data_IF_655693750849
#
_entry.id   IF_655693750849
#
_cell.length_a   1.000
_cell.length_b   1.000
_cell.length_c   1.000
_cell.angle_alpha   90.00
_cell.angle_beta   90.00
_cell.angle_gamma   90.00
#
_symmetry.space_group_name_H-M   'P 1'
#
loop_
_entity.id
_entity.type
_entity.pdbx_description
1 polymer ?
#
# COMPACT_ATOMS: atom_id res chain seq x y z
N UNK A 1 10.88 -16.69 -5.47
CA UNK A 1 9.03 -16.36 -6.36
C UNK A 1 8.23 -16.07 -5.04
N UNK A 2 6.93 -15.19 -5.76
CA UNK A 2 6.36 -14.49 -4.51
C UNK A 2 5.68 -15.56 -3.46
N UNK A 3 5.60 -16.44 -3.40
CA UNK A 3 5.31 -17.90 -2.24
C UNK A 3 5.90 -17.71 -1.60
N UNK A 4 7.05 -17.75 -1.56
CA UNK A 4 8.14 -17.74 -0.66
C UNK A 4 8.49 -16.17 0.28
N UNK A 5 8.31 -15.33 -0.18
CA UNK A 5 8.28 -13.82 0.19
C UNK A 5 7.64 -13.95 0.94
N UNK A 6 6.27 -14.01 0.41
CA UNK A 6 5.06 -13.97 1.02
C UNK A 6 4.84 -15.15 2.52
N UNK A 7 5.17 -15.94 2.34
CA UNK A 7 4.88 -16.67 3.51
C UNK A 7 6.10 -16.22 4.55
N UNK A 8 7.17 -15.78 4.22
CA UNK A 8 8.29 -14.93 5.29
C UNK A 8 7.77 -13.99 5.94
N UNK A 9 7.21 -13.12 4.92
CA UNK A 9 6.00 -11.48 5.66
C UNK A 9 5.37 -11.88 6.23
N UNK A 10 4.53 -13.26 5.86
CA UNK A 10 3.20 -13.52 6.80
C UNK A 10 3.63 -14.27 8.60
N UNK A 11 4.64 -14.91 7.93
CA UNK A 11 5.57 -15.12 9.29
C UNK A 11 6.06 -13.94 10.22
N UNK A 12 6.80 -13.24 9.82
CA UNK A 12 7.26 -12.18 10.32
C UNK A 12 5.93 -11.09 11.26
N UNK A 13 4.81 -10.51 10.55
CA UNK A 13 3.60 -10.29 10.91
C UNK A 13 3.12 -10.89 11.67
N UNK A 14 3.26 -12.12 11.84
CA UNK A 14 2.40 -13.07 13.11
C UNK A 14 3.56 -12.90 14.26
N UNK A 15 4.43 -13.05 14.09
CA UNK A 15 5.04 -12.84 15.11
C UNK A 15 5.26 -11.69 16.16
N UNK A 16 4.77 -10.37 15.30
CA UNK A 16 4.22 -8.62 16.33
C UNK A 16 2.75 -9.14 16.27
N UNK A 17 1.77 -9.69 15.93
CA UNK A 17 0.49 -9.12 15.86
C UNK A 17 0.21 -8.38 15.07
N UNK A 18 0.53 -8.32 14.04
CA UNK A 18 0.56 -7.11 12.82
C UNK A 18 -0.08 -7.66 11.48
N UNK A 19 -1.14 -6.72 11.59
CA UNK A 19 -2.01 -6.73 10.06
C UNK A 19 -1.74 -5.74 9.17
N UNK A 20 -1.64 -6.23 8.03
CA UNK A 20 -1.27 -5.14 6.72
C UNK A 20 -2.22 -5.39 5.37
N UNK A 21 -2.29 -4.12 4.66
CA UNK A 21 -2.64 -4.40 3.10
C UNK A 21 -1.72 -4.71 2.55
N UNK A 22 -2.60 -6.07 1.46
CA UNK A 22 -2.11 -6.61 0.65
C UNK A 22 -2.75 -6.13 -1.01
N UNK A 23 -1.72 -5.21 -1.43
CA UNK A 23 -2.34 -4.37 -2.74
C UNK A 23 -2.63 -5.38 -3.90
N UNK A 24 -3.08 -5.75 -4.26
CA UNK A 24 -2.80 -7.27 -5.21
C UNK A 24 -3.31 -6.63 -7.08
N UNK A 25 -2.34 -7.14 -7.74
CA UNK A 25 -2.87 -7.21 -9.12
C UNK A 25 -3.35 -8.38 -9.31
N UNK A 26 -4.93 -7.99 -10.04
CA UNK A 26 -6.21 -8.82 -9.87
C UNK A 26 -5.78 -9.95 -11.04
N UNK A 27 -4.90 -10.44 -12.05
CA UNK A 27 -4.22 -11.56 -12.75
C UNK A 27 -3.43 -12.37 -11.23
N UNK A 28 -2.67 -11.67 -10.79
CA UNK A 28 -1.74 -12.74 -9.36
C UNK A 28 -2.78 -13.02 -8.68
N UNK A 29 -4.37 -13.25 -8.56
CA UNK A 29 -5.01 -13.76 -7.99
C UNK A 29 -5.45 -15.11 -8.63
N UNK A 30 -5.17 -14.88 -9.75
CA UNK A 30 -5.91 -15.75 -10.50
C UNK A 30 -4.32 -17.02 -10.89
N UNK A 31 -3.21 -16.28 -10.87
CA UNK A 31 -1.97 -17.23 -11.14
C UNK A 31 -1.63 -17.68 -9.63
N UNK A 32 -1.57 -16.98 -8.81
CA UNK A 32 -1.01 -17.55 -7.13
C UNK A 32 -2.22 -18.11 -6.39
N UNK A 33 -3.52 -18.46 -6.61
CA UNK A 33 -4.57 -18.62 -5.78
C UNK A 33 -4.44 -19.19 -4.12
N UNK A 34 -2.92 -20.16 -3.90
CA UNK A 34 -2.89 -20.55 -2.96
C UNK A 34 -2.06 -19.82 -1.86
N UNK A 35 -1.41 -18.39 -2.56
CA UNK A 35 -0.78 -17.03 -1.93
C UNK A 35 -1.64 -16.63 -1.63
N UNK A 36 -2.87 -16.07 -2.24
CA UNK A 36 -4.47 -15.43 -1.79
C UNK A 36 -4.83 -16.29 -0.26
N UNK A 37 -4.78 -17.30 -0.60
CA UNK A 37 -5.49 -18.09 0.31
C UNK A 37 -4.70 -17.99 1.82
N UNK A 38 -3.39 -18.35 1.67
CA UNK A 38 -2.65 -18.02 2.45
C UNK A 38 -2.75 -16.80 3.49
N UNK A 39 -2.81 -15.77 2.51
CA UNK A 39 -3.20 -13.80 3.13
C UNK A 39 -4.09 -14.25 3.85
N UNK A 40 -5.01 -14.38 3.30
CA UNK A 40 -6.62 -14.21 3.30
C UNK A 40 -6.67 -15.23 4.89
N UNK A 41 -5.96 -16.41 5.13
CA UNK A 41 -6.36 -16.75 6.48
C UNK A 41 -5.81 -16.32 7.61
N UNK A 42 -4.77 -15.43 7.23
CA UNK A 42 -4.09 -14.95 8.34
C UNK A 42 -5.16 -13.62 8.65
N UNK A 43 -6.19 -13.20 7.83
CA UNK A 43 -6.69 -12.05 8.25
C UNK A 43 -6.63 -10.75 8.13
N UNK A 44 -5.66 -10.47 6.90
CA UNK A 44 -5.30 -9.69 6.40
C UNK A 44 -5.56 -9.04 5.55
N UNK A 45 -5.83 -7.80 5.05
CA UNK A 45 -6.74 -7.01 4.02
C UNK A 45 -5.90 -7.22 2.86
N UNK A 46 -7.15 -7.31 1.23
CA UNK A 46 -6.85 -7.53 0.26
C UNK A 46 -7.13 -5.80 -0.12
N UNK A 47 -6.05 -5.06 -1.00
CA UNK A 47 -6.81 -4.05 -1.63
C UNK A 47 -6.02 -3.73 -3.23
N UNK A 48 -7.16 -3.08 -4.20
CA UNK A 48 -6.56 -2.85 -5.68
C UNK A 48 -5.42 -2.57 -5.91
N UNK A 49 -4.65 -3.18 -7.16
CA UNK A 49 -3.67 -2.42 -7.31
C UNK A 49 -3.46 -2.86 -8.92
N UNK A 50 -4.38 -2.67 -9.86
CA UNK A 50 -4.78 -2.90 -10.53
C UNK A 50 -5.40 -4.03 -11.53
N UNK A 51 -5.84 -4.14 -12.27
CA UNK A 51 -5.74 -5.66 -13.40
C UNK A 51 -4.68 -6.10 -13.92
N UNK A 52 -4.07 -5.44 -13.88
CA UNK A 52 -2.43 -6.34 -14.17
C UNK A 52 -1.47 -5.21 -13.46
N UNK A 53 0.03 -5.17 -13.40
CA UNK A 53 0.88 -4.14 -13.30
C UNK A 53 1.38 -3.74 -14.21
N UNK A 54 0.80 -3.34 -15.96
CA UNK A 54 1.17 -2.83 -16.69
C UNK A 54 1.24 -1.07 -16.60
N UNK A 55 0.37 -0.52 -15.69
CA UNK A 55 -0.14 0.86 -15.77
C UNK A 55 -0.85 1.36 -16.28
N UNK A 56 -1.06 0.65 -17.78
CA UNK A 56 -2.36 1.04 -18.24
C UNK A 56 -2.20 2.53 -18.74
N UNK A 57 -1.32 2.97 -19.24
CA UNK A 57 -1.65 4.49 -19.91
C UNK A 57 -2.21 4.60 -20.96
N UNK A 58 -3.20 5.95 -20.91
CA UNK A 58 -3.53 5.94 -22.31
C UNK A 58 -4.87 5.61 -22.27
N UNK A 59 -5.66 4.84 -21.32
CA UNK A 59 -6.61 4.39 -21.57
C UNK A 59 -8.19 5.38 -21.22
N UNK A 60 -8.95 5.20 -22.06
CA UNK A 60 -10.19 6.00 -22.04
C UNK A 60 -10.90 5.96 -20.49
N UNK A 61 -11.76 7.07 -19.90
CA UNK A 61 -12.67 6.67 -18.74
C UNK A 61 -13.82 5.27 -19.00
N UNK A 62 -14.19 4.99 -19.77
CA UNK A 62 -14.47 3.66 -19.86
C UNK A 62 -14.16 2.55 -19.51
N UNK A 63 -12.71 2.08 -20.19
CA UNK A 63 -11.88 1.28 -20.54
C UNK A 63 -11.59 1.42 -18.76
N UNK A 64 -10.91 2.01 -17.84
CA UNK A 64 -10.51 2.21 -16.82
C UNK A 64 -11.40 1.93 -15.96
N UNK A 65 -12.72 2.62 -15.98
CA UNK A 65 -14.09 1.86 -15.11
C UNK A 65 -14.35 0.64 -15.62
N UNK A 66 -13.99 -0.10 -16.84
CA UNK A 66 -14.44 -1.60 -16.95
C UNK A 66 -13.00 -2.38 -16.08
N UNK A 67 -11.85 -2.35 -16.76
CA UNK A 67 -10.91 -3.22 -15.93
C UNK A 67 -10.65 -2.66 -14.05
N UNK A 68 -11.56 -1.70 -13.65
CA UNK A 68 -11.68 -1.83 -12.29
C UNK A 68 -12.67 -3.07 -12.04
N UNK A 69 -13.95 -2.49 -12.52
CA UNK A 69 -15.45 -3.31 -12.77
C UNK A 69 -14.93 -4.59 -12.50
N UNK A 70 -14.15 -5.45 -13.79
CA UNK A 70 -13.71 -7.10 -13.87
C UNK A 70 -12.66 -6.69 -12.64
N UNK A 71 -11.63 -6.54 -12.11
CA UNK A 71 -10.88 -6.39 -11.11
C UNK A 71 -11.76 -6.74 -9.82
N UNK A 72 -12.72 -5.92 -9.58
CA UNK A 72 -13.91 -6.26 -8.64
C UNK A 72 -14.09 -7.33 -8.33
N UNK A 73 -14.74 -8.15 -9.40
CA UNK A 73 -15.38 -9.08 -9.72
C UNK A 73 -14.68 -10.36 -9.62
N UNK A 74 -13.13 -10.32 -9.87
CA UNK A 74 -12.56 -11.37 -8.84
C UNK A 74 -11.32 -11.23 -8.29
N UNK A 75 -11.84 -9.43 -7.11
CA UNK A 75 -11.48 -9.76 -5.86
C UNK A 75 -12.62 -10.39 -5.09
N UNK A 76 -14.03 -10.61 -5.40
CA UNK A 76 -14.77 -11.27 -4.66
C UNK A 76 -14.80 -12.43 -5.03
N UNK A 77 -14.36 -12.99 -6.27
CA UNK A 77 -14.10 -14.19 -6.17
C UNK A 77 -13.52 -14.63 -5.08
N UNK A 78 -12.02 -14.05 -5.30
CA UNK A 78 -10.79 -15.00 -4.95
C UNK A 78 -10.70 -14.79 -3.41
N UNK A 79 -11.14 -13.22 -2.86
CA UNK A 79 -11.52 -13.02 -1.39
C UNK A 79 -12.83 -13.13 -0.20
N UNK A 80 -13.81 -13.33 -1.19
CA UNK A 80 -15.24 -13.30 -0.76
C UNK A 80 -15.74 -11.67 -0.78
N UNK A 81 -15.19 -10.79 -0.96
CA UNK A 81 -15.54 -9.34 -1.04
C UNK A 81 -14.83 -8.73 -2.09
N UNK A 82 -15.28 -7.30 -2.08
CA UNK A 82 -14.48 -6.47 -3.09
C UNK A 82 -13.65 -5.39 -2.20
N UNK A 83 -12.68 -4.75 -3.17
CA UNK A 83 -11.68 -4.09 -2.78
C UNK A 83 -12.09 -2.61 -2.07
N UNK A 84 -12.00 -2.11 -1.00
CA UNK A 84 -12.45 -0.95 -0.47
C UNK A 84 -10.91 0.14 -0.93
N UNK A 85 -10.01 -0.29 -0.70
CA UNK A 85 -8.66 0.72 -1.24
C UNK A 85 -8.36 0.31 -2.52
N UNK A 86 -7.49 1.14 -2.78
CA UNK A 86 -6.66 1.40 -4.49
C UNK A 86 -5.46 1.61 -4.03
N UNK A 87 -4.53 1.53 -4.48
CA UNK A 87 -3.16 1.68 -4.87
C UNK A 87 -3.06 1.67 -6.63
N UNK A 88 -3.05 2.68 -7.54
CA UNK A 88 -3.36 2.58 -8.89
C UNK A 88 -1.33 1.97 -9.22
N UNK A 89 -1.43 1.77 -10.08
CA UNK A 89 -0.28 0.86 -10.87
C UNK A 89 0.51 2.00 -12.36
N UNK A 90 -0.48 3.06 -11.91
CA UNK A 90 -0.26 3.88 -13.31
C UNK A 90 -1.14 4.95 -13.21
N UNK A 91 -0.96 6.27 -14.06
CA UNK A 91 -2.04 7.35 -14.07
C UNK A 91 -3.52 6.83 -13.79
N UNK A 92 -4.25 7.02 -13.51
CA UNK A 92 -5.86 6.79 -13.55
C UNK A 92 -6.44 8.54 -14.17
N UNK A 93 -7.04 8.44 -15.03
CA UNK A 93 -7.94 9.92 -15.30
C UNK A 93 -8.56 10.41 -14.18
N UNK A 94 -8.38 11.77 -14.02
CA UNK A 94 -8.82 12.87 -12.41
C UNK A 94 -10.77 12.41 -12.82
N UNK A 95 -11.21 12.23 -14.19
CA UNK A 95 -12.38 11.86 -13.62
C UNK A 95 -13.14 9.77 -13.31
N UNK A 96 -11.92 8.97 -13.51
CA UNK A 96 -11.95 7.91 -13.24
C UNK A 96 -11.67 7.64 -11.33
N UNK A 97 -10.41 8.58 -10.83
CA UNK A 97 -10.38 8.69 -9.54
C UNK A 97 -11.47 9.44 -8.73
N UNK A 98 -12.38 10.57 -9.16
CA UNK A 98 -13.47 10.77 -8.47
C UNK A 98 -14.40 9.70 -8.88
N UNK A 99 -14.59 9.28 -9.69
CA UNK A 99 -15.38 7.88 -9.36
C UNK A 99 -15.30 7.15 -8.62
N UNK A 100 -14.04 6.81 -8.59
CA UNK A 100 -13.71 5.37 -7.46
C UNK A 100 -14.28 5.75 -6.29
N UNK A 101 -14.17 7.26 -5.42
CA UNK A 101 -14.40 7.50 -4.10
C UNK A 101 -16.13 7.93 -4.32
N UNK A 102 -16.33 8.61 -5.18
CA UNK A 102 -17.60 8.95 -5.23
C UNK A 102 -19.23 8.22 -5.71
N UNK A 103 -18.59 7.05 -6.53
CA UNK A 103 -19.46 6.44 -6.79
C UNK A 103 -19.43 4.55 -7.01
N UNK A 104 -18.00 4.11 -6.85
CA UNK A 104 -17.46 2.76 -7.01
C UNK A 104 -17.27 1.57 -5.62
N UNK A 105 -17.45 2.99 -4.53
CA UNK A 105 -17.40 2.38 -3.23
C UNK A 105 -16.12 1.96 -2.68
N UNK A 106 -15.36 2.54 -3.22
CA UNK A 106 -13.98 2.47 -2.36
C UNK A 106 -13.51 4.33 -1.50
N UNK A 107 -13.23 3.48 -0.02
CA UNK A 107 -12.86 4.34 0.77
C UNK A 107 -11.79 5.17 0.68
N UNK A 108 -10.70 4.95 0.16
CA UNK A 108 -9.38 5.13 0.59
C UNK A 108 -8.49 4.79 -0.87
N UNK A 109 -7.60 5.94 -1.03
CA UNK A 109 -6.57 5.53 -2.31
C UNK A 109 -5.26 5.88 -1.17
N UNK A 110 -4.44 4.71 -1.48
CA UNK A 110 -2.54 4.41 -0.80
C UNK A 110 -1.75 4.98 -2.31
N UNK A 111 -1.96 6.02 -3.02
CA UNK A 111 -1.29 6.66 -3.98
C UNK A 111 -0.15 7.76 -2.86
N UNK A 112 1.19 7.61 -3.11
CA UNK A 112 2.07 8.51 -3.13
C UNK A 112 2.37 9.55 -3.66
N UNK A 113 1.98 10.68 -2.95
CA UNK A 113 1.54 11.93 -3.46
C UNK A 113 1.75 12.73 -2.21
N UNK A 114 2.82 13.82 -1.92
CA UNK A 114 2.25 15.13 -0.65
C UNK A 114 1.88 14.55 -0.06
N UNK A 115 2.09 13.67 1.14
CA UNK A 115 1.64 12.82 2.21
C UNK A 115 1.35 13.89 3.29
N UNK A 116 1.21 14.91 3.24
CA UNK A 116 1.12 16.44 4.21
C UNK A 116 -0.46 16.77 4.44
N UNK A 117 -1.17 16.30 4.02
CA UNK A 117 -2.49 16.55 3.63
C UNK A 117 -3.30 16.29 4.69
N UNK A 118 -4.58 17.28 4.92
CA UNK A 118 -5.69 17.04 5.65
C UNK A 118 -6.48 15.41 5.79
N UNK A 119 -5.78 14.52 5.36
CA UNK A 119 -6.44 13.26 5.26
C UNK A 119 -7.62 13.33 4.06
N UNK A 120 -7.84 13.92 3.03
CA UNK A 120 -8.74 13.51 2.36
C UNK A 120 -7.94 13.15 1.04
N UNK A 121 -8.65 12.53 -0.05
CA UNK A 121 -7.75 12.05 -1.33
C UNK A 121 -7.99 13.56 -2.27
N UNK A 122 -7.44 14.39 -2.99
CA UNK A 122 -7.87 15.26 -3.78
C UNK A 122 -7.15 14.85 -5.33
N UNK A 123 -8.48 15.68 -5.85
CA UNK A 123 -8.07 15.85 -7.53
C UNK A 123 -8.34 16.77 -7.82
N UNK A 124 -7.36 17.28 -8.71
CA UNK A 124 -7.16 19.23 -9.41
C UNK A 124 -7.18 19.92 -8.47
N UNK A 125 -6.93 19.83 -6.87
CA UNK A 125 -6.84 20.52 -6.06
C UNK A 125 -8.29 20.60 -5.28
N UNK A 126 -9.60 19.59 -5.86
CA UNK A 126 -10.88 19.28 -4.90
C UNK A 126 -10.37 18.14 -4.19
N UNK A 127 -11.38 18.25 -2.56
CA UNK A 127 -11.50 17.14 -1.98
C UNK A 127 -12.46 16.38 -2.94
N UNK A 128 -11.98 14.84 -2.33
CA UNK A 128 -13.04 13.69 -3.02
C UNK A 128 -13.90 13.01 -1.40
N UNK A 129 -14.49 12.20 -1.79
CA UNK A 129 -15.19 11.57 -0.38
C UNK A 129 -14.35 10.49 -0.15
N UNK A 130 -13.20 10.37 -0.88
CA UNK A 130 -11.59 8.99 -0.23
C UNK A 130 -11.08 9.75 0.77
N UNK A 131 -10.69 8.92 1.22
CA UNK A 131 -9.62 8.76 2.04
C UNK A 131 -7.97 8.57 1.69
N UNK A 132 -6.78 9.74 2.17
CA UNK A 132 -5.74 9.50 1.43
C UNK A 132 -5.27 8.77 3.05
N UNK A 133 -4.73 7.51 2.34
CA UNK A 133 -3.41 6.76 3.51
C UNK A 133 -2.06 6.56 2.35
N UNK A 134 -1.31 7.91 2.58
CA UNK A 134 -0.14 7.93 1.52
C UNK A 134 0.82 7.09 1.61
N UNK A 135 1.13 6.08 0.76
CA UNK A 135 2.87 6.08 0.96
C UNK A 135 3.58 6.64 0.47
N UNK A 136 4.82 7.07 1.27
CA UNK A 136 5.86 7.81 0.91
C UNK A 136 6.79 7.02 -0.08
N UNK A 137 6.61 6.79 -1.19
CA UNK A 137 7.45 5.95 -2.20
C UNK A 137 9.24 6.40 -2.02
N UNK A 138 9.51 7.24 -1.85
CA UNK A 138 10.56 7.91 -1.74
C UNK A 138 11.72 7.42 -0.44
N UNK A 139 10.82 7.38 0.60
CA UNK A 139 11.33 7.21 1.72
C UNK A 139 10.81 5.79 2.61
N UNK A 140 9.78 4.84 2.07
CA UNK A 140 9.09 4.32 3.14
C UNK A 140 8.67 2.94 2.04
N UNK A 141 8.94 3.03 0.81
CA UNK A 141 9.31 1.77 -0.19
C UNK A 141 10.34 0.93 -0.33
N UNK A 142 10.21 -0.10 0.53
CA UNK A 142 11.81 -1.03 -0.19
C UNK A 142 12.22 -1.21 -1.48
N UNK A 143 11.31 -1.22 -2.33
CA UNK A 143 11.68 -1.07 -3.63
C UNK A 143 12.70 0.43 -4.49
N UNK A 144 12.32 1.32 -3.74
CA UNK A 144 12.91 2.76 -4.44
C UNK A 144 14.16 2.52 -3.50
N UNK A 145 14.18 2.07 -1.95
CA UNK A 145 15.29 2.09 -0.80
C UNK A 145 16.46 1.55 -1.57
N UNK A 146 15.64 -0.15 -1.92
CA UNK A 146 17.36 -0.96 -2.29
C UNK A 146 17.14 -1.43 -3.50
N UNK A 147 16.38 -1.15 -4.52
CA UNK A 147 16.44 -2.31 -5.75
C UNK A 147 16.53 -0.40 -6.81
N UNK A 148 15.74 0.20 -6.63
CA UNK A 148 15.52 1.59 -7.96
C UNK A 148 16.89 2.02 -7.90
N UNK A 149 17.82 2.33 -7.12
CA UNK A 149 19.27 2.84 -7.50
C UNK A 149 20.06 1.86 -8.58
N UNK A 150 19.81 0.89 -9.00
CA UNK A 150 20.46 0.25 -9.89
C UNK A 150 19.74 0.07 -11.22
N UNK A 151 18.37 1.01 -11.41
CA UNK A 151 17.54 0.36 -12.62
C UNK A 151 17.42 1.64 -13.22
N UNK A 152 17.66 2.38 -14.15
CA UNK A 152 18.55 2.04 -15.32
C UNK A 152 19.64 1.79 -14.51
N UNK A 153 20.89 0.95 -14.95
CA UNK A 153 22.26 1.08 -14.85
C UNK A 153 23.08 2.02 -15.71
N UNK A 154 22.91 3.58 -15.31
CA UNK A 154 22.78 4.26 -16.48
C UNK A 154 23.47 5.56 -16.10
N UNK A 155 23.66 5.98 -15.10
CA UNK A 155 24.50 7.20 -14.85
C UNK A 155 25.89 6.59 -13.74
N UNK A 156 26.97 7.41 -14.47
CA UNK A 156 28.29 7.52 -13.82
C UNK A 156 27.97 8.26 -12.72
N UNK A 157 28.21 7.88 -11.41
CA UNK A 157 28.07 8.56 -9.72
C UNK A 157 26.64 8.58 -9.28
N UNK A 158 25.36 7.73 -10.27
CA UNK A 158 24.59 7.26 -9.17
C UNK A 158 24.66 6.74 -8.14
N UNK A 159 24.34 7.10 -6.92
CA UNK A 159 24.34 6.54 -5.46
C UNK A 159 23.69 5.03 -5.59
N UNK A 160 24.70 4.20 -5.00
CA UNK A 160 23.99 3.04 -4.63
C UNK A 160 22.83 2.72 -3.65
N UNK A 161 22.54 1.40 -4.22
CA UNK A 161 21.17 1.47 -2.57
C UNK A 161 21.56 1.31 -1.50
N UNK A 162 21.13 1.65 -0.53
CA UNK A 162 21.73 1.86 0.92
C UNK A 162 21.45 0.82 1.76
N UNK A 163 22.66 0.68 2.60
CA UNK A 163 22.83 -0.38 2.98
C UNK A 163 21.64 -0.85 4.51
N UNK A 164 21.50 -1.69 4.43
CA UNK A 164 20.04 -2.20 5.31
C UNK A 164 19.66 -1.17 6.76
N UNK A 165 21.25 -0.80 7.32
CA UNK A 165 20.74 -0.39 8.20
C UNK A 165 20.19 1.26 8.47
N UNK A 166 20.61 1.71 7.06
CA UNK A 166 20.60 3.26 6.79
C UNK A 166 18.81 2.81 6.29
N UNK A 167 18.70 1.86 5.36
CA UNK A 167 16.95 1.98 5.00
C UNK A 167 16.31 1.85 6.37
N UNK A 168 16.45 0.88 7.27
CA UNK A 168 15.64 1.05 9.01
C UNK A 168 15.71 2.13 9.36
N UNK A 169 17.38 2.79 9.75
CA UNK A 169 16.80 4.16 10.30
C UNK A 169 16.22 5.01 9.49
N UNK A 170 16.00 4.94 8.34
CA UNK A 170 15.39 5.65 8.08
C UNK A 170 13.45 5.67 8.20
N UNK A 171 13.11 4.39 7.28
CA UNK A 171 11.95 4.24 8.28
C UNK A 171 11.40 4.65 9.66
N UNK A 172 12.32 4.16 10.27
CA UNK A 172 11.98 4.26 11.99
C UNK A 172 11.89 6.08 12.07
N UNK A 173 12.62 7.08 11.40
CA UNK A 173 12.83 8.35 11.47
C UNK A 173 10.99 9.13 10.75
N UNK A 174 10.93 8.19 9.83
CA UNK A 174 9.33 8.53 9.06
C UNK A 174 8.44 8.11 10.34
N UNK A 175 8.53 7.34 10.67
CA UNK A 175 7.58 6.73 11.71
C UNK A 175 7.32 7.85 12.98
N UNK A 176 8.61 8.14 13.52
CA UNK A 176 8.77 8.45 14.64
C UNK A 176 7.96 10.59 14.42
N UNK A 177 8.42 10.71 12.62
CA UNK A 177 7.95 12.00 12.13
C UNK A 177 6.41 12.14 12.38
N UNK A 178 5.79 10.98 12.08
CA UNK A 178 4.76 10.87 11.89
C UNK A 178 3.89 10.71 12.80
N UNK A 179 4.51 10.07 13.90
CA UNK A 179 3.92 10.56 15.50
C UNK A 179 3.82 11.51 16.42
N UNK A 180 5.17 12.28 15.77
CA UNK A 180 5.28 13.51 16.72
C UNK A 180 4.07 14.78 15.57
N UNK A 181 4.13 14.49 14.42
CA UNK A 181 3.06 15.53 14.23
C UNK A 181 1.78 15.10 13.22
N UNK A 182 1.08 13.66 14.49
CA UNK A 182 -0.17 13.29 14.34
C UNK A 182 -0.56 13.01 12.50
N UNK A 183 0.30 12.59 11.54
CA UNK A 183 0.08 12.17 10.84
C UNK A 183 -0.32 10.60 10.34
N UNK A 184 -0.80 10.23 9.55
CA UNK A 184 -1.08 8.87 9.07
C UNK A 184 0.06 8.41 7.69
N UNK A 185 0.22 7.28 7.19
CA UNK A 185 1.12 6.85 5.88
C UNK A 185 0.92 5.63 6.08
N UNK A 186 1.72 5.18 4.97
CA UNK A 186 2.18 3.86 5.02
C UNK A 186 3.31 3.48 4.38
N UNK A 187 4.09 2.22 4.91
CA UNK A 187 5.20 1.80 4.44
C UNK A 187 4.99 0.44 3.06
N UNK A 188 5.52 0.59 2.09
CA UNK A 188 5.42 -0.35 1.15
C UNK A 188 6.47 -1.28 1.08
N UNK A 189 6.01 -2.51 0.75
CA UNK A 189 7.27 -3.98 1.13
C UNK A 189 6.71 -4.66 -0.14
N UNK A 190 7.35 -4.98 -0.93
CA UNK A 190 7.32 -6.32 -2.11
C UNK A 190 7.75 -7.81 -1.89
N UNK A 191 6.86 -8.65 -1.37
CA UNK A 191 7.21 -10.11 -1.08
C UNK A 191 8.64 -10.55 -1.98
N UNK A 192 8.64 -10.32 -3.07
CA UNK A 192 10.18 -10.41 -4.13
C UNK A 192 11.30 -9.95 -3.65
N UNK A 193 10.99 -8.59 -2.67
CA UNK A 193 12.42 -7.61 -2.34
C UNK A 193 12.72 -7.76 -0.89
N UNK A 194 11.22 -7.12 0.28
CA UNK A 194 11.71 -7.66 1.69
C UNK A 194 11.45 -9.10 1.85
N UNK A 195 10.69 -9.61 1.63
CA UNK A 195 10.77 -11.37 2.01
C UNK A 195 11.73 -12.31 0.90
N UNK A 196 13.23 -11.47 0.58
CA UNK A 196 14.04 -12.26 0.43
C UNK A 196 14.58 -12.36 1.90
N UNK A 197 15.78 -13.44 1.84
CA UNK A 197 16.50 -13.89 3.31
C UNK A 197 17.32 -12.33 3.74
N UNK A 198 17.70 -12.11 3.42
CA UNK A 198 18.75 -10.63 4.42
C UNK A 198 17.31 -9.21 4.38
N UNK A 199 16.91 -8.99 3.66
CA UNK A 199 16.01 -8.13 3.52
C UNK A 199 14.70 -8.59 4.66
N UNK A 200 14.59 -9.64 4.59
CA UNK A 200 13.84 -10.12 5.81
C UNK A 200 14.13 -10.01 7.15
N UNK A 201 14.95 -10.14 7.44
CA UNK A 201 15.74 -9.67 8.85
C UNK A 201 15.54 -8.47 9.48
N UNK A 202 15.97 -7.10 8.20
CA UNK A 202 15.14 -5.76 8.34
C UNK A 202 14.35 -5.39 8.48
N UNK A 203 13.46 -6.58 7.94
CA UNK A 203 11.65 -5.98 7.78
C UNK A 203 11.52 -6.53 8.76
N UNK A 204 11.89 -7.74 9.71
CA UNK A 204 11.49 -8.32 11.04
C UNK A 204 12.27 -7.19 12.28
N UNK A 205 12.95 -6.81 12.14
CA UNK A 205 13.64 -5.32 13.12
C UNK A 205 12.49 -4.40 13.03
N UNK A 206 11.45 -4.19 12.00
CA UNK A 206 10.89 -2.76 12.18
C UNK A 206 9.72 -3.26 12.90
N UNK A 207 9.46 -4.26 12.00
CA UNK A 207 8.05 -5.02 12.73
C UNK A 207 8.15 -5.16 13.94
N UNK A 208 9.70 -5.39 14.50
CA UNK A 208 9.77 -5.45 16.08
C UNK A 208 9.60 -3.98 16.59
N UNK A 209 9.96 -2.89 16.39
CA UNK A 209 9.77 -1.56 16.59
C UNK A 209 8.36 -0.98 16.13
N UNK A 210 7.79 -1.51 15.87
CA UNK A 210 6.04 -0.97 15.22
C UNK A 210 5.43 -1.52 16.53
N UNK A 211 5.94 -2.82 16.73
CA UNK A 211 4.88 -3.77 18.06
C UNK A 211 5.26 -2.92 18.98
N UNK A 212 6.81 -2.73 19.37
CA UNK A 212 6.92 -2.32 20.73
C UNK A 212 6.89 -0.80 20.94
N UNK A 213 6.33 0.28 19.35
CA UNK A 213 6.08 1.87 19.74
C UNK A 213 4.30 2.23 20.47
N UNK A 214 4.20 2.17 21.33
CA UNK A 214 2.98 2.65 21.90
C UNK A 214 2.64 3.49 21.43
N UNK A 215 3.15 4.68 20.65
CA UNK A 215 2.93 5.81 20.18
C UNK A 215 2.29 5.88 18.51
N UNK A 216 2.55 4.67 18.36
CA UNK A 216 1.88 4.10 16.85
C UNK A 216 0.97 3.32 16.56
N UNK A 217 -0.25 3.54 15.95
CA UNK A 217 -1.52 2.68 16.04
C UNK A 217 -1.12 2.04 14.66
N UNK A 218 -0.73 0.58 14.47
CA UNK A 218 -0.26 0.03 13.60
C UNK A 218 -1.40 -0.72 12.92
N UNK A 219 -2.04 -0.49 11.75
CA UNK A 219 -3.44 -1.51 11.26
C UNK A 219 -3.24 -1.76 9.72
N UNK A 220 -5.00 -1.90 9.45
CA UNK A 220 -4.64 -1.59 7.78
C UNK A 220 -4.93 -0.61 7.13
N UNK A 221 -4.84 0.34 5.96
CA UNK A 221 -5.01 0.88 5.65
C UNK A 221 -6.44 1.66 5.50
N UNK A 222 -7.67 0.16 5.18
CA UNK A 222 -9.02 0.23 5.48
C UNK A 222 -9.49 0.82 7.23
N UNK A 223 -8.79 -0.09 7.99
CA UNK A 223 -9.01 0.24 9.44
C UNK A 223 -8.77 1.95 9.67
N UNK A 224 -7.39 2.26 9.48
CA UNK A 224 -7.31 3.90 9.38
C UNK A 224 -8.35 4.52 8.43
N UNK A 225 -8.58 4.59 7.53
CA UNK A 225 -9.14 5.44 7.07
C UNK A 225 -10.49 5.25 7.13
N UNK A 226 -11.50 4.09 8.11
CA UNK A 226 -12.39 4.51 8.90
C UNK A 226 -12.43 5.29 10.23
N UNK A 227 -11.43 4.64 10.84
CA UNK A 227 -11.33 5.96 12.21
C UNK A 227 -11.54 7.10 12.03
N UNK A 228 -10.18 7.95 10.31
CA UNK A 228 -10.05 8.84 10.03
C UNK A 228 -12.09 9.43 9.55
N UNK A 229 -12.45 8.76 8.93
CA UNK A 229 -14.09 8.96 8.91
C UNK A 229 -14.69 9.37 10.02
N UNK A 230 -14.81 8.49 10.85
CA UNK A 230 -15.68 8.44 12.50
C UNK A 230 -15.00 10.00 12.78
N UNK A 231 -14.16 9.94 13.14
CA UNK A 231 -13.18 11.28 13.53
C UNK A 231 -13.69 12.50 13.17
N UNK A 232 -14.00 12.49 12.01
CA UNK A 232 -15.15 13.40 11.05
C UNK A 232 -16.31 13.53 11.15
N UNK A 233 -17.10 12.68 11.29
CA UNK A 233 -18.28 13.05 11.63
C UNK A 233 -18.77 13.47 13.32
N UNK A 234 -17.41 13.20 14.04
CA UNK A 234 -18.00 13.63 15.51
C UNK A 234 -17.59 15.16 15.37
N UNK A 235 -16.62 15.45 14.79
CA UNK A 235 -16.58 16.91 14.78
C UNK A 235 -17.65 17.56 14.08
N UNK A 236 -17.93 17.25 12.95
CA UNK A 236 -19.90 18.10 12.24
C UNK A 236 -20.89 18.03 12.88
N UNK A 237 -20.88 17.27 14.17
CA UNK A 237 -21.62 17.66 15.55
C UNK A 237 -21.51 18.88 16.03
#
# INVERSE_FOLDING_TARGET
GPERGAARILDILRNYDLKATWFVPTDMMQEHPDVIEMIRKEGHEFAHHGLDHTGRYGETFDQQCAHIGLSQELFKKYTGDIARGMRPTGMLLPQTERWLYESAGFVYSSAGTSGEGDGWYYVNGTATCGVNVPCRDEQMDDYVQTVLHNYPAVLEGMPRPAGYDVVYRNWVREIEGMARFGRMGSSAFHPQIAGTAGRSVMLDRFCAYLAENREVWCSTCLDIAQHFLAAQEVTAC
#
